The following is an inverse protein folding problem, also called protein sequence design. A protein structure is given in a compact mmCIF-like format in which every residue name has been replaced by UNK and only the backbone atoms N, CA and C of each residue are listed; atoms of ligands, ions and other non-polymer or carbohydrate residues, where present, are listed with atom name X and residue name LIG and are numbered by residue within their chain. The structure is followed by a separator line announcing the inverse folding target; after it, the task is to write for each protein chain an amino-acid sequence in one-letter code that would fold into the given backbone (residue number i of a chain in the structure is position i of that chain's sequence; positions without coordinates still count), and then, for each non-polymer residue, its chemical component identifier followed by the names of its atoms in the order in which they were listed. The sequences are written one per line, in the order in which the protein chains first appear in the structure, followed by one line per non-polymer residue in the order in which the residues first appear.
data_IF_912055196973
#
_entry.id   IF_912055196973
#
_cell.length_a   1.000
_cell.length_b   1.000
_cell.length_c   1.000
_cell.angle_alpha   90.00
_cell.angle_beta   90.00
_cell.angle_gamma   90.00
#
_symmetry.space_group_name_H-M   'P 1'
#
loop_
_entity.id
_entity.type
_entity.pdbx_description
1 polymer ?
#
# COMPACT_ATOMS: atom_id res chain seq x y z
N UNK A 1 12.63 20.88 67.81
CA UNK A 1 13.78 21.68 67.15
C UNK A 1 13.36 22.44 65.85
N UNK A 2 13.66 23.26 66.18
CA UNK A 2 13.59 24.30 64.74
C UNK A 2 14.70 24.08 63.62
N UNK A 3 13.38 23.32 62.33
CA UNK A 3 14.32 23.67 60.75
C UNK A 3 14.84 25.18 60.57
N UNK A 4 16.13 25.35 60.34
CA UNK A 4 16.61 26.86 59.37
C UNK A 4 15.39 27.22 58.64
N UNK A 5 15.51 28.47 58.76
CA UNK A 5 14.39 29.60 57.98
C UNK A 5 14.85 29.02 55.87
N UNK A 6 16.37 28.94 55.92
CA UNK A 6 16.88 28.56 55.03
C UNK A 6 15.95 26.95 54.09
N UNK A 7 16.34 26.41 54.69
CA UNK A 7 15.34 25.00 54.26
C UNK A 7 13.98 25.01 53.63
N UNK A 8 13.11 26.29 54.64
CA UNK A 8 11.98 26.59 54.02
C UNK A 8 11.87 26.63 52.89
N UNK A 9 12.85 28.30 52.47
CA UNK A 9 12.79 28.10 51.14
C UNK A 9 13.46 27.67 50.25
N UNK A 10 13.95 26.53 50.11
CA UNK A 10 14.65 25.48 49.54
C UNK A 10 13.55 24.60 49.38
N UNK A 11 12.73 23.93 49.90
CA UNK A 11 11.44 23.28 49.74
C UNK A 11 10.73 23.87 49.09
N UNK A 12 10.31 25.37 48.94
CA UNK A 12 9.15 26.30 48.68
C UNK A 12 9.62 26.79 47.34
N UNK A 13 10.86 26.17 46.77
CA UNK A 13 11.47 26.78 45.72
C UNK A 13 11.39 25.52 44.83
N UNK A 14 11.21 23.90 45.14
CA UNK A 14 11.34 22.63 44.29
C UNK A 14 9.93 22.65 44.32
N UNK A 15 8.83 23.06 45.38
CA UNK A 15 7.74 22.62 45.41
C UNK A 15 6.89 23.73 44.22
N UNK A 16 7.32 25.00 44.28
CA UNK A 16 7.41 25.68 42.71
C UNK A 16 7.70 25.29 41.51
N UNK A 17 8.80 24.82 41.51
CA UNK A 17 9.49 24.58 40.61
C UNK A 17 8.73 23.03 39.85
N UNK A 18 8.39 21.86 40.76
CA UNK A 18 7.43 20.99 40.44
C UNK A 18 6.40 21.35 40.25
N UNK A 19 5.49 21.98 40.13
CA UNK A 19 4.33 22.82 39.98
C UNK A 19 3.99 24.27 38.87
N UNK A 20 4.86 24.21 38.87
CA UNK A 20 5.12 25.90 37.67
C UNK A 20 6.12 25.51 36.37
N UNK A 21 6.13 24.41 35.83
CA UNK A 21 6.78 23.35 34.89
C UNK A 21 4.78 23.45 34.39
N UNK A 22 4.09 23.63 33.47
CA UNK A 22 2.94 23.54 32.62
C UNK A 22 3.29 22.37 32.27
N UNK A 23 2.26 20.80 32.63
CA UNK A 23 2.71 19.62 31.82
C UNK A 23 2.82 20.31 30.42
N UNK A 24 4.17 20.24 29.98
CA UNK A 24 4.89 20.52 29.00
C UNK A 24 3.70 20.09 27.85
N UNK A 25 2.87 21.21 27.20
CA UNK A 25 2.26 21.28 26.36
C UNK A 25 3.42 20.52 25.07
N UNK A 26 3.03 19.25 24.75
CA UNK A 26 3.30 18.59 23.84
C UNK A 26 3.23 19.53 22.54
N UNK A 27 3.91 20.54 22.37
CA UNK A 27 4.11 21.47 21.02
C UNK A 27 3.54 19.86 20.14
N UNK A 28 2.42 20.39 19.50
CA UNK A 28 2.38 19.27 18.18
C UNK A 28 3.21 18.97 17.35
N UNK A 29 3.92 18.37 17.75
CA UNK A 29 4.94 17.81 16.78
C UNK A 29 4.32 17.73 15.32
N UNK A 30 4.74 18.37 14.62
CA UNK A 30 3.35 18.41 13.38
C UNK A 30 3.69 16.69 12.36
N UNK A 31 2.43 16.58 12.58
CA UNK A 31 2.65 14.72 11.80
C UNK A 31 3.38 15.03 10.67
N UNK A 32 4.81 14.19 11.35
CA UNK A 32 5.82 14.12 9.98
C UNK A 32 5.70 13.42 9.18
N UNK A 33 5.60 13.61 7.98
CA UNK A 33 5.40 13.08 6.97
C UNK A 33 6.67 12.30 6.39
N UNK A 34 6.48 10.51 6.35
CA UNK A 34 7.20 9.73 5.89
C UNK A 34 6.70 9.12 4.89
N UNK A 35 7.95 8.45 3.63
CA UNK A 35 7.74 7.98 2.48
C UNK A 35 7.98 6.69 2.69
N UNK A 36 6.99 5.46 2.03
CA UNK A 36 8.05 4.24 1.86
C UNK A 36 8.08 3.95 0.46
N UNK A 37 8.79 3.46 -0.03
CA UNK A 37 8.72 2.50 -1.33
C UNK A 37 9.48 1.31 -1.52
N UNK A 38 8.71 0.36 -2.26
CA UNK A 38 9.19 -0.81 -2.60
C UNK A 38 9.61 -0.90 -3.91
N UNK A 39 11.24 -1.37 -4.12
CA UNK A 39 11.91 -1.26 -5.57
C UNK A 39 12.24 -2.66 -5.94
N UNK A 40 12.43 -2.72 -7.29
CA UNK A 40 12.52 -3.94 -7.46
C UNK A 40 14.09 -3.96 -8.36
N UNK A 41 14.84 -4.87 -8.30
CA UNK A 41 15.83 -4.69 -9.59
C UNK A 41 15.69 -5.42 -10.81
N UNK A 42 15.49 -4.94 -11.91
CA UNK A 42 15.62 -5.25 -13.41
C UNK A 42 16.40 -4.62 -14.62
N UNK A 43 16.16 -5.46 -15.09
CA UNK A 43 17.04 -4.65 -16.68
C UNK A 43 16.49 -3.53 -17.75
N UNK A 44 15.70 -3.37 -17.02
CA UNK A 44 14.65 -2.61 -17.57
C UNK A 44 15.07 -0.54 -17.64
N UNK A 45 15.41 0.39 -18.40
CA UNK A 45 15.71 1.61 -18.04
C UNK A 45 15.04 2.37 -17.00
N UNK A 46 15.57 2.69 -15.35
CA UNK A 46 14.92 2.99 -14.85
C UNK A 46 13.31 3.62 -14.64
N UNK A 47 12.66 3.14 -13.71
CA UNK A 47 11.40 4.10 -13.35
C UNK A 47 12.05 5.33 -13.06
N UNK A 48 10.97 6.49 -13.91
CA UNK A 48 10.77 7.73 -13.30
C UNK A 48 10.38 8.09 -11.95
N UNK A 49 11.28 8.46 -11.19
CA UNK A 49 11.53 9.07 -9.98
C UNK A 49 9.59 9.21 -9.71
N UNK A 50 9.52 8.77 -8.47
CA UNK A 50 8.06 9.52 -7.66
C UNK A 50 7.39 11.04 -8.46
N UNK A 51 6.49 11.35 -9.39
CA UNK A 51 5.38 12.23 -8.81
C UNK A 51 5.51 12.64 -7.30
N UNK A 52 6.04 13.58 -6.33
CA UNK A 52 5.65 13.81 -4.92
C UNK A 52 4.74 15.12 -4.69
N UNK A 53 3.48 14.92 -4.16
CA UNK A 53 2.92 16.02 -3.72
C UNK A 53 2.40 17.41 -4.80
N UNK A 54 2.17 16.94 -6.14
CA UNK A 54 1.49 17.53 -6.78
C UNK A 54 0.32 18.34 -6.61
N UNK A 55 -0.24 19.87 -6.59
CA UNK A 55 -1.97 19.74 -7.00
C UNK A 55 -2.13 19.03 -8.53
N UNK A 56 -2.97 18.91 -8.46
CA UNK A 56 -4.11 18.45 -9.77
C UNK A 56 -3.91 18.61 -10.87
N UNK A 57 -3.89 20.29 -11.17
CA UNK A 57 -3.24 20.90 -12.72
C UNK A 57 -2.07 20.51 -12.85
N UNK A 58 -0.62 19.95 -11.90
CA UNK A 58 0.65 20.27 -12.38
C UNK A 58 0.93 18.53 -12.02
N UNK A 59 0.14 17.74 -11.45
CA UNK A 59 0.11 16.28 -11.51
C UNK A 59 -0.75 15.99 -13.14
N UNK A 60 -1.69 16.60 -13.63
CA UNK A 60 -2.47 16.12 -15.03
C UNK A 60 -1.02 16.53 -16.06
N UNK A 61 -0.58 18.10 -15.99
CA UNK A 61 0.42 18.15 -16.95
C UNK A 61 2.00 17.32 -16.79
N UNK A 62 2.21 16.51 -15.40
CA UNK A 62 3.28 15.65 -15.93
C UNK A 62 2.73 14.19 -16.07
N UNK A 63 2.16 13.68 -16.07
CA UNK A 63 0.89 12.75 -16.98
C UNK A 63 0.96 12.62 -18.11
N UNK A 64 0.61 13.73 -18.69
CA UNK A 64 0.49 14.01 -20.03
C UNK A 64 2.14 13.95 -20.85
N UNK A 65 2.84 14.54 -20.24
CA UNK A 65 4.74 14.60 -20.43
C UNK A 65 5.06 13.04 -20.16
N UNK A 66 4.82 12.31 -19.33
CA UNK A 66 5.24 11.01 -19.01
C UNK A 66 4.72 10.17 -20.44
N UNK A 67 3.63 9.99 -20.64
CA UNK A 67 2.42 9.33 -21.80
C UNK A 67 3.39 10.18 -22.89
N UNK A 68 3.69 11.51 -23.53
CA UNK A 68 4.25 11.10 -24.34
C UNK A 68 5.85 11.03 -24.49
N UNK A 69 6.46 10.58 -23.23
CA UNK A 69 7.91 10.17 -23.36
C UNK A 69 7.90 8.10 -23.44
N UNK A 70 6.78 7.70 -23.44
CA UNK A 70 6.59 6.27 -23.30
C UNK A 70 6.37 5.85 -21.72
N UNK A 71 6.36 6.57 -20.80
CA UNK A 71 5.53 6.35 -19.69
C UNK A 71 4.52 5.85 -18.90
N UNK A 72 4.33 4.85 -18.15
CA UNK A 72 2.81 5.03 -17.91
C UNK A 72 2.75 4.82 -16.22
N UNK A 73 1.91 5.58 -15.62
CA UNK A 73 1.64 4.79 -14.50
C UNK A 73 1.65 3.57 -13.65
N UNK A 74 2.56 3.42 -12.79
CA UNK A 74 2.80 1.81 -12.28
C UNK A 74 1.98 2.09 -10.92
N UNK A 75 2.04 2.83 -10.07
CA UNK A 75 1.16 3.20 -8.83
C UNK A 75 0.74 4.55 -8.36
N UNK A 76 -0.14 4.96 -8.22
CA UNK A 76 -0.47 6.71 -7.86
C UNK A 76 -1.03 6.55 -6.41
N UNK A 77 -0.17 7.49 -5.86
CA UNK A 77 -0.66 8.24 -4.49
C UNK A 77 -1.25 9.47 -4.18
N UNK A 78 -2.34 9.45 -3.20
CA UNK A 78 -2.94 10.43 -2.56
C UNK A 78 -2.74 10.87 -1.32
N UNK A 79 -2.19 11.76 -1.01
CA UNK A 79 -1.94 12.86 0.50
C UNK A 79 -3.04 12.51 1.10
N UNK A 80 -3.26 12.47 2.32
CA UNK A 80 -4.48 12.84 3.51
C UNK A 80 -5.06 13.96 3.46
N UNK A 81 -5.15 14.93 2.40
CA UNK A 81 -5.54 16.11 2.10
C UNK A 81 -6.42 16.15 0.91
N UNK A 82 -6.27 14.97 0.44
CA UNK A 82 -7.03 14.47 -1.42
C UNK A 82 -6.54 15.49 -2.34
N UNK A 83 -5.50 16.80 -2.04
CA UNK A 83 -5.27 17.67 -2.53
C UNK A 83 -4.40 17.85 -3.42
N UNK A 84 -2.89 16.74 -3.03
CA UNK A 84 -2.19 16.35 -3.63
C UNK A 84 -1.51 14.97 -3.77
N UNK A 85 -1.04 14.57 -4.87
CA UNK A 85 -0.95 13.76 -6.38
C UNK A 85 0.50 13.11 -5.82
N UNK A 86 0.94 12.04 -6.19
CA UNK A 86 2.21 10.88 -6.16
C UNK A 86 1.94 9.98 -7.37
N UNK A 87 2.78 10.10 -7.63
CA UNK A 87 2.64 8.88 -9.06
C UNK A 87 4.19 8.14 -8.83
N UNK A 88 4.51 6.70 -9.24
CA UNK A 88 5.50 6.20 -10.11
C UNK A 88 5.08 5.89 -11.01
N UNK A 89 6.35 5.75 -12.09
CA UNK A 89 6.26 5.97 -13.41
C UNK A 89 7.38 4.77 -14.11
N UNK A 90 6.28 3.37 -14.74
CA UNK A 90 6.99 2.73 -15.08
C UNK A 90 6.92 2.80 -16.86
N UNK A 91 8.04 2.33 -17.69
CA UNK A 91 8.42 1.76 -18.89
C UNK A 91 6.78 1.29 -19.30
N UNK A 92 6.69 2.18 -20.47
CA UNK A 92 5.07 1.05 -21.37
C UNK A 92 4.08 2.70 -21.95
N UNK A 93 3.70 2.11 -22.80
CA UNK A 93 3.02 2.65 -23.66
C UNK A 93 1.57 2.36 -23.48
N UNK A 94 0.44 1.25 -22.87
CA UNK A 94 -0.28 1.05 -22.74
C UNK A 94 -1.62 2.88 -22.38
N UNK A 95 -2.29 2.94 -22.82
CA UNK A 95 -3.31 3.84 -22.74
C UNK A 95 -3.83 4.01 -21.31
N UNK A 96 -3.87 5.09 -20.83
CA UNK A 96 -4.55 5.00 -19.56
C UNK A 96 -5.56 6.35 -19.29
N UNK A 97 -6.19 6.24 -18.37
CA UNK A 97 -6.99 7.38 -17.98
C UNK A 97 -7.27 6.92 -16.31
N UNK A 98 -6.85 8.04 -15.69
CA UNK A 98 -7.34 8.49 -14.54
C UNK A 98 -8.14 8.89 -13.53
N UNK A 99 -8.66 8.68 -12.74
CA UNK A 99 -9.90 9.56 -12.29
C UNK A 99 -9.52 9.58 -10.47
N UNK A 100 -9.59 10.54 -10.00
CA UNK A 100 -9.71 10.92 -8.58
C UNK A 100 -10.66 11.47 -7.55
N UNK A 101 -10.73 11.29 -6.48
CA UNK A 101 -12.05 11.89 -5.95
C UNK A 101 -13.24 10.95 -6.00
N UNK A 102 -13.66 10.06 -6.33
CA UNK A 102 -14.97 9.77 -7.19
C UNK A 102 -15.56 9.53 -5.72
N UNK A 103 -16.69 9.75 -5.75
CA UNK A 103 -17.58 8.72 -4.59
C UNK A 103 -17.97 7.34 -5.03
N UNK A 104 -18.06 6.46 -4.39
CA UNK A 104 -18.46 4.99 -4.74
C UNK A 104 -19.38 4.19 -6.05
N UNK A 105 -20.34 5.37 -5.99
CA UNK A 105 -21.29 5.65 -6.90
C UNK A 105 -20.57 5.52 -8.78
N UNK A 106 -20.17 7.19 -8.42
CA UNK A 106 -19.37 7.36 -9.23
C UNK A 106 -18.05 6.43 -10.14
N UNK A 107 -17.55 5.77 -8.75
CA UNK A 107 -16.46 4.95 -8.86
C UNK A 107 -16.71 3.86 -10.00
N UNK A 108 -17.99 2.83 -9.13
CA UNK A 108 -18.54 2.00 -9.79
C UNK A 108 -19.35 1.92 -11.41
N UNK A 109 -19.70 3.44 -11.22
CA UNK A 109 -20.06 3.66 -12.88
C UNK A 109 -19.10 3.91 -13.58
N UNK A 110 -17.71 4.22 -13.11
CA UNK A 110 -16.39 4.62 -14.03
C UNK A 110 -15.97 3.47 -14.42
N UNK A 111 -15.80 2.50 -13.08
CA UNK A 111 -15.19 1.20 -13.93
C UNK A 111 -16.01 0.29 -14.30
N UNK A 112 -17.45 0.06 -14.33
CA UNK A 112 -17.85 -0.50 -15.12
C UNK A 112 -17.66 -0.07 -16.80
N UNK A 113 -17.95 1.56 -17.02
CA UNK A 113 -17.44 1.95 -18.26
C UNK A 113 -16.21 1.90 -19.04
N UNK A 114 -15.36 1.96 -18.03
CA UNK A 114 -13.80 1.62 -18.71
C UNK A 114 -13.88 -0.32 -18.99
N UNK A 115 -13.88 -1.08 -18.31
CA UNK A 115 -14.19 -2.48 -18.44
C UNK A 115 -14.48 -2.61 -19.61
N UNK A 116 -16.35 -1.93 -20.02
CA UNK A 116 -16.75 -2.32 -21.40
C UNK A 116 -15.64 -1.51 -22.06
N UNK A 117 -14.62 -0.40 -22.15
CA UNK A 117 -14.05 -0.02 -23.08
C UNK A 117 -12.69 -0.29 -23.27
N UNK A 118 -12.49 -1.83 -22.70
CA UNK A 118 -11.25 -2.36 -22.74
C UNK A 118 -10.47 -2.04 -21.96
N UNK A 119 -10.56 -0.86 -20.89
CA UNK A 119 -9.49 -0.56 -19.19
C UNK A 119 -9.96 -1.85 -18.54
N UNK A 120 -8.83 -2.19 -18.00
CA UNK A 120 -8.30 -2.66 -16.64
C UNK A 120 -8.12 -1.57 -15.35
N UNK A 121 -8.81 -1.75 -14.42
CA UNK A 121 -8.01 -1.28 -13.28
C UNK A 121 -6.57 -2.09 -12.65
N UNK A 122 -6.10 -1.09 -12.69
CA UNK A 122 -4.67 -1.77 -12.36
C UNK A 122 -3.88 -1.59 -10.69
N UNK A 123 -4.54 0.43 -10.87
CA UNK A 123 -4.01 0.56 -9.71
C UNK A 123 -5.45 1.24 -8.52
N UNK A 124 -5.95 1.44 -7.25
CA UNK A 124 -6.64 1.62 -6.89
C UNK A 124 -6.88 2.35 -5.63
N UNK A 125 -6.64 4.00 -5.26
CA UNK A 125 -6.44 4.45 -4.06
C UNK A 125 -7.83 4.67 -3.71
N UNK A 126 -7.95 4.46 -2.09
CA UNK A 126 -8.76 4.81 -0.39
C UNK A 126 -8.63 5.59 -0.23
N UNK A 127 -9.35 6.89 0.06
CA UNK A 127 -8.92 8.16 1.10
C UNK A 127 -10.33 8.64 1.72
N UNK A 128 -10.13 9.33 2.48
CA UNK A 128 -11.30 10.04 2.92
C UNK A 128 -10.84 11.80 2.93
N UNK A 129 -12.49 12.07 2.65
CA UNK A 129 -12.95 13.50 2.66
C UNK A 129 -12.99 14.05 4.28
N UNK A 130 -12.33 15.69 4.16
CA UNK A 130 -12.49 16.18 5.29
C UNK A 130 -13.88 16.01 6.14
N UNK A 131 -15.24 15.54 5.16
CA UNK A 131 -16.44 15.25 5.94
C UNK A 131 -16.80 13.48 6.57
N UNK A 132 -15.56 12.76 6.42
CA UNK A 132 -15.52 11.49 6.40
C UNK A 132 -15.92 10.50 5.62
N UNK A 133 -15.84 11.00 4.68
CA UNK A 133 -16.58 10.18 2.91
C UNK A 133 -15.78 9.66 2.35
N UNK A 134 -15.92 8.42 1.81
CA UNK A 134 -14.72 7.58 1.27
C UNK A 134 -15.02 8.35 0.00
N UNK A 135 -13.69 8.06 -0.46
CA UNK A 135 -13.00 8.58 -1.94
C UNK A 135 -12.29 7.91 -2.74
N UNK A 136 -12.84 7.26 -3.88
CA UNK A 136 -11.85 6.20 -4.70
C UNK A 136 -10.56 7.24 -5.86
N UNK A 137 -9.39 6.53 -5.71
CA UNK A 137 -9.44 7.10 -7.12
C UNK A 137 -8.55 5.55 -7.49
N UNK A 138 -8.16 5.95 -8.94
CA UNK A 138 -7.81 4.50 -9.94
C UNK A 138 -6.85 5.11 -10.95
N UNK A 139 -5.84 3.87 -11.57
CA UNK A 139 -5.61 4.01 -12.75
C UNK A 139 -6.22 2.92 -13.68
N UNK A 140 -6.79 3.39 -14.96
CA UNK A 140 -6.92 2.40 -15.75
C UNK A 140 -6.33 2.46 -17.07
N UNK A 141 -5.88 1.04 -17.19
CA UNK A 141 -4.85 0.40 -18.11
C UNK A 141 -5.42 -0.05 -19.46
N UNK A 142 -5.13 0.05 -20.30
CA UNK A 142 -5.59 -0.59 -21.63
C UNK A 142 -5.01 -1.95 -21.88
N UNK A 143 -4.81 -3.40 -21.36
CA UNK A 143 -4.19 -4.11 -21.00
C UNK A 143 -5.45 -5.37 -21.42
N UNK A 144 -4.66 -6.23 -22.01
CA UNK A 144 -5.80 -7.74 -22.28
C UNK A 144 -6.10 -8.54 -21.33
N UNK A 145 -5.19 -8.45 -20.19
CA UNK A 145 -5.06 -9.47 -19.03
C UNK A 145 -6.27 -9.05 -17.80
N UNK A 146 -7.36 -9.56 -17.34
CA UNK A 146 -7.91 -9.18 -17.01
C UNK A 146 -7.80 -9.17 -15.38
N UNK A 147 -8.70 -8.26 -14.83
CA UNK A 147 -8.83 -8.25 -13.27
C UNK A 147 -9.60 -8.39 -12.51
N UNK A 148 -9.83 -8.47 -11.49
CA UNK A 148 -10.72 -8.64 -10.53
C UNK A 148 -10.62 -7.56 -9.60
N UNK A 149 -11.45 -6.73 -9.20
CA UNK A 149 -11.65 -5.56 -8.03
C UNK A 149 -12.46 -5.81 -7.32
N UNK A 150 -12.52 -5.61 -5.99
CA UNK A 150 -13.24 -5.23 -5.06
C UNK A 150 -12.71 -4.49 -3.90
N UNK A 151 -14.13 -3.96 -3.25
CA UNK A 151 -14.12 -2.60 -2.49
C UNK A 151 -14.80 -2.11 -1.68
N UNK A 152 -14.65 -1.24 -0.15
CA UNK A 152 -15.62 -1.52 0.71
C UNK A 152 -15.94 -2.80 1.25
N UNK A 153 -14.79 -3.38 1.22
CA UNK A 153 -14.94 -4.83 2.11
C UNK A 153 -14.41 -4.77 3.58
N UNK A 154 -14.98 -5.35 4.99
CA UNK A 154 -14.48 -5.67 5.99
C UNK A 154 -13.62 -6.42 5.98
N UNK A 155 -12.48 -6.20 6.73
CA UNK A 155 -11.58 -7.22 7.17
C UNK A 155 -11.84 -8.91 6.70
N UNK A 156 -12.64 -9.32 7.60
CA UNK A 156 -13.50 -10.65 7.25
C UNK A 156 -13.77 -11.01 6.19
N UNK A 157 -15.06 -9.95 5.22
CA UNK A 157 -14.86 -10.07 3.93
C UNK A 157 -13.11 -10.29 2.49
N UNK A 158 -12.79 -9.71 3.34
CA UNK A 158 -11.47 -9.10 2.38
C UNK A 158 -10.58 -10.36 2.55
N UNK A 159 -10.83 -11.03 3.65
CA UNK A 159 -9.54 -12.66 3.88
C UNK A 159 -10.65 -13.35 3.12
N UNK A 160 -12.12 -13.78 3.31
CA UNK A 160 -12.58 -14.73 2.56
C UNK A 160 -12.66 -14.69 1.11
N UNK A 161 -12.85 -13.06 0.51
CA UNK A 161 -12.65 -12.88 -0.84
C UNK A 161 -11.43 -13.83 -1.23
N UNK A 162 -10.34 -12.76 -0.90
CA UNK A 162 -9.01 -12.96 -1.25
C UNK A 162 -8.28 -14.73 -1.12
N UNK A 163 -8.80 -15.39 -0.20
CA UNK A 163 -8.47 -17.31 0.20
C UNK A 163 -9.61 -17.63 -1.31
N UNK A 164 -11.03 -17.02 -1.20
CA UNK A 164 -11.60 -18.17 -2.33
C UNK A 164 -11.06 -17.50 -3.56
N UNK A 165 -10.10 -16.37 -4.07
CA UNK A 165 -9.52 -15.79 -5.47
C UNK A 165 -8.30 -16.70 -5.39
N UNK A 166 -7.92 -17.01 -4.65
CA UNK A 166 -6.33 -17.50 -4.44
C UNK A 166 -6.78 -19.26 -4.44
N UNK A 167 -7.74 -19.79 -4.27
CA UNK A 167 -8.14 -21.20 -4.78
C UNK A 167 -8.60 -21.16 -6.33
N UNK A 168 -9.36 -19.94 -6.57
CA UNK A 168 -9.36 -19.78 -8.25
C UNK A 168 -8.60 -19.85 -9.25
N UNK A 169 -7.10 -19.59 -8.86
CA UNK A 169 -6.11 -19.17 -9.52
C UNK A 169 -5.86 -17.57 -9.76
N UNK A 170 -6.49 -16.99 -8.83
CA UNK A 170 -6.24 -15.10 -8.79
C UNK A 170 -5.39 -14.74 -7.62
N UNK A 171 -4.17 -13.95 -8.12
CA UNK A 171 -3.37 -13.48 -7.59
C UNK A 171 -3.78 -12.17 -7.13
N UNK A 172 -3.48 -12.20 -5.23
CA UNK A 172 -3.78 -10.63 -4.91
C UNK A 172 -2.31 -9.44 -5.23
N UNK A 173 -2.62 -8.10 -6.18
CA UNK A 173 -2.07 -7.93 -6.64
C UNK A 173 -1.10 -6.00 -5.54
N UNK A 174 -2.55 -5.91 -5.18
CA UNK A 174 -2.89 -4.09 -4.59
C UNK A 174 -3.62 -4.37 -3.84
N UNK A 175 -3.55 -4.08 -2.57
CA UNK A 175 -4.51 -3.85 -1.52
C UNK A 175 -4.83 -2.33 -0.68
N UNK A 176 -5.56 -1.38 -0.80
CA UNK A 176 -5.49 -0.28 -0.26
C UNK A 176 -6.79 -0.90 1.27
N UNK A 177 -6.36 0.26 2.58
CA UNK A 177 -7.28 0.29 3.44
C UNK A 177 -7.49 2.08 3.86
N UNK A 178 -8.77 1.91 3.81
CA UNK A 178 -9.18 3.29 4.68
C UNK A 178 -10.34 3.47 5.81
N UNK A 179 -9.95 3.86 6.75
CA UNK A 179 -10.27 3.73 8.26
C UNK A 179 -11.84 4.92 8.39
N UNK A 180 -12.65 4.22 8.85
CA UNK A 180 -13.76 4.96 9.29
C UNK A 180 -13.11 5.99 10.68
N UNK A 181 -14.36 6.84 11.04
CA UNK A 181 -14.15 8.05 12.00
C UNK A 181 -13.66 6.99 13.42
N UNK A 182 -14.63 6.19 13.48
CA UNK A 182 -14.39 5.08 14.53
C UNK A 182 -13.26 4.06 14.65
N UNK A 183 -12.43 4.15 13.63
CA UNK A 183 -11.40 3.24 13.37
C UNK A 183 -11.46 1.92 12.50
N UNK A 184 -12.76 1.68 12.12
CA UNK A 184 -13.17 0.68 11.65
C UNK A 184 -12.98 0.55 9.93
N UNK A 185 -11.76 -0.01 9.43
CA UNK A 185 -10.98 -0.52 8.14
C UNK A 185 -12.16 -1.11 7.21
N UNK A 186 -11.77 -0.29 5.93
CA UNK A 186 -12.28 -1.10 4.91
C UNK A 186 -11.44 -1.23 3.83
N UNK A 187 -11.24 -2.39 3.40
CA UNK A 187 -10.62 -2.49 2.06
C UNK A 187 -11.05 -2.65 0.69
N UNK A 188 -9.82 -2.20 0.04
CA UNK A 188 -10.17 -2.90 -1.29
C UNK A 188 -8.88 -3.35 -1.76
N UNK A 189 -9.32 -4.33 -3.57
CA UNK A 189 -7.91 -4.17 -3.58
C UNK A 189 -8.32 -5.05 -5.04
N UNK A 190 -6.96 -5.46 -5.82
CA UNK A 190 -7.22 -5.79 -6.98
C UNK A 190 -6.05 -7.40 -7.37
N UNK A 191 -7.17 -8.06 -7.73
CA UNK A 191 -6.60 -9.07 -7.94
C UNK A 191 -6.19 -9.69 -9.55
N UNK A 192 -5.12 -10.27 -9.91
CA UNK A 192 -4.92 -10.53 -11.68
C UNK A 192 -4.60 -12.16 -12.10
N UNK A 193 -5.26 -12.42 -13.26
CA UNK A 193 -5.13 -13.74 -13.52
C UNK A 193 -3.43 -14.12 -14.01
N UNK A 194 -2.80 -14.88 -12.73
CA UNK A 194 -1.40 -15.51 -12.80
C UNK A 194 -1.52 -17.00 -12.28
N UNK A 195 -0.19 -17.61 -12.17
CA UNK A 195 -0.08 -18.99 -11.47
C UNK A 195 1.30 -19.07 -10.18
N UNK A 196 1.62 -17.63 -9.76
CA UNK A 196 2.26 -17.65 -8.57
C UNK A 196 1.40 -17.21 -7.22
N UNK A 197 1.47 -18.53 -6.38
CA UNK A 197 1.39 -18.07 -5.08
C UNK A 197 1.54 -16.45 -4.72
N UNK A 198 0.34 -16.04 -4.35
CA UNK A 198 0.83 -14.52 -3.07
C UNK A 198 0.51 -14.68 -1.69
N UNK A 199 1.46 -13.95 -0.85
CA UNK A 199 0.93 -13.82 0.98
C UNK A 199 0.21 -12.71 0.85
N UNK A 200 -0.18 -12.60 1.78
CA UNK A 200 -0.85 -10.82 2.53
C UNK A 200 -0.16 -11.27 3.96
N UNK A 201 0.53 -9.82 4.53
CA UNK A 201 1.04 -9.63 5.36
C UNK A 201 -0.56 -8.81 6.36
N UNK A 202 -1.26 -9.14 7.26
CA UNK A 202 -2.15 -8.87 8.48
C UNK A 202 -1.35 -7.36 9.05
N UNK A 203 -2.02 -6.57 9.07
CA UNK A 203 -1.59 -5.57 9.92
C UNK A 203 -0.83 -5.23 11.21
N UNK A 204 0.26 -5.05 10.84
CA UNK A 204 0.75 -5.28 12.42
C UNK A 204 1.97 -4.02 12.52
N UNK A 205 2.73 -3.89 13.62
CA UNK A 205 3.63 -3.23 14.06
C UNK A 205 5.05 -2.71 13.00
N UNK A 206 5.22 -1.84 12.49
CA UNK A 206 6.68 -1.81 12.01
C UNK A 206 7.71 -2.92 12.10
N UNK A 207 8.17 -2.80 13.41
CA UNK A 207 8.85 -3.86 13.80
C UNK A 207 8.72 -5.07 13.00
N UNK A 208 7.65 -5.69 13.35
CA UNK A 208 6.93 -6.97 13.09
C UNK A 208 6.88 -7.48 11.19
N UNK A 209 6.38 -6.27 10.60
CA UNK A 209 6.46 -5.76 8.93
C UNK A 209 7.82 -5.83 8.60
N UNK A 210 8.63 -5.12 9.18
CA UNK A 210 10.34 -5.48 8.39
C UNK A 210 10.75 -6.64 9.05
N UNK A 211 10.63 -7.00 10.37
CA UNK A 211 10.74 -8.56 10.13
C UNK A 211 10.22 -9.48 9.18
N UNK A 212 9.38 -9.59 9.21
CA UNK A 212 8.49 -10.61 8.21
C UNK A 212 8.93 -10.17 6.91
N UNK A 213 9.05 -8.95 6.59
CA UNK A 213 9.51 -8.60 5.17
C UNK A 213 10.93 -9.72 5.00
N UNK A 214 12.00 -9.51 5.67
CA UNK A 214 13.13 -10.26 5.47
C UNK A 214 13.04 -11.82 5.76
N UNK A 215 12.21 -12.16 6.25
CA UNK A 215 12.00 -13.40 6.66
C UNK A 215 11.27 -14.03 5.20
N UNK A 216 10.41 -13.39 4.59
CA UNK A 216 9.51 -13.81 3.47
C UNK A 216 10.59 -13.66 2.48
N UNK A 217 11.72 -12.82 2.59
CA UNK A 217 12.56 -12.43 1.38
C UNK A 217 13.15 -13.48 1.52
N UNK A 218 14.10 -14.04 2.61
CA UNK A 218 14.80 -15.68 3.08
C UNK A 218 14.16 -16.70 2.50
N UNK A 219 13.25 -16.55 2.06
CA UNK A 219 12.14 -17.76 1.46
C UNK A 219 11.95 -17.66 0.14
N UNK A 220 12.26 -16.65 -0.51
CA UNK A 220 11.97 -16.31 -2.00
C UNK A 220 10.65 -15.97 -2.45
N UNK A 221 10.41 -14.80 -1.36
CA UNK A 221 9.38 -14.38 -1.53
C UNK A 221 9.84 -12.78 -2.15
N UNK A 222 9.52 -11.36 -2.52
CA UNK A 222 9.07 -10.06 -3.31
C UNK A 222 7.76 -9.41 -2.53
N UNK A 223 7.98 -8.46 -1.72
CA UNK A 223 7.06 -7.57 -1.64
C UNK A 223 7.14 -6.96 -3.37
N UNK A 224 5.22 -6.35 -3.12
CA UNK A 224 5.37 -5.88 -4.43
C UNK A 224 3.95 -4.30 -4.57
N UNK A 225 3.86 -4.72 -3.04
CA UNK A 225 2.10 -3.62 -2.62
C UNK A 225 2.15 -3.42 -0.97
N UNK A 226 2.46 -2.35 -0.90
CA UNK A 226 2.68 -2.23 1.03
C UNK A 226 2.27 -0.84 1.41
N UNK A 227 1.24 -1.15 2.65
CA UNK A 227 0.21 0.21 3.07
C UNK A 227 -0.04 0.43 4.68
N UNK A 228 -0.10 1.70 4.82
CA UNK A 228 -0.09 1.93 6.29
C UNK A 228 -1.53 2.66 6.77
N UNK A 229 -1.84 1.49 7.57
CA UNK A 229 -3.49 2.10 8.26
C UNK A 229 -3.16 2.87 9.05
N UNK A 230 -4.59 4.13 9.33
CA UNK A 230 -4.68 5.31 9.69
C UNK A 230 -4.59 4.92 11.65
N UNK A 231 -4.02 3.48 11.82
CA UNK A 231 -3.55 3.73 13.19
C UNK A 231 -2.23 2.83 13.25
N UNK A 232 -1.41 3.19 12.45
CA UNK A 232 -0.26 3.11 12.11
C UNK A 232 0.18 1.77 11.91
N UNK A 233 -0.64 1.32 11.45
CA UNK A 233 -0.21 -0.60 11.10
C UNK A 233 -0.01 -0.87 9.91
N UNK A 234 1.16 -2.19 9.79
CA UNK A 234 1.45 -2.26 8.39
C UNK A 234 1.44 -3.41 7.74
N UNK A 235 0.50 -3.46 6.83
CA UNK A 235 0.69 -4.97 5.52
C UNK A 235 1.37 -4.46 4.46
N UNK A 236 0.82 -5.78 3.37
CA UNK A 236 1.13 -5.77 2.25
C UNK A 236 1.30 -7.08 1.74
N UNK A 237 1.81 -7.26 0.71
CA UNK A 237 1.51 -8.59 -0.53
C UNK A 237 3.17 -8.86 -0.90
N UNK A 238 3.40 -10.13 -1.18
CA UNK A 238 4.03 -10.67 -1.28
C UNK A 238 3.54 -11.66 -2.77
N UNK A 239 5.03 -11.72 -3.45
CA UNK A 239 4.72 -12.79 -4.19
C UNK A 239 5.94 -13.79 -4.40
N UNK A 240 5.59 -15.02 -4.94
CA UNK A 240 6.85 -15.87 -5.04
C UNK A 240 7.42 -15.47 -5.71
N UNK A 241 9.30 -15.18 -6.02
CA UNK A 241 9.87 -14.27 -7.03
C UNK A 241 11.22 -14.67 -6.12
N UNK A 242 12.47 -14.58 -6.95
CA UNK A 242 14.01 -14.50 -6.53
C UNK A 242 14.24 -13.04 -7.14
N UNK A 243 13.26 -12.32 -7.66
CA UNK A 243 14.41 -11.12 -8.21
C UNK A 243 14.34 -10.90 -6.74
N UNK A 244 15.55 -9.51 -6.62
CA UNK A 244 15.64 -8.89 -5.36
C UNK A 244 14.46 -7.71 -5.67
N UNK A 245 14.05 -7.17 -4.30
CA UNK A 245 13.27 -6.37 -4.02
C UNK A 245 14.16 -5.48 -2.79
N UNK A 246 13.98 -4.40 -3.26
CA UNK A 246 14.13 -3.02 -1.90
C UNK A 246 13.00 -2.30 -0.73
N UNK A 247 12.99 -2.44 0.16
CA UNK A 247 12.23 -1.54 0.79
C UNK A 247 12.61 -0.31 1.77
N UNK A 248 12.25 0.63 1.31
CA UNK A 248 13.08 1.89 1.64
C UNK A 248 11.81 2.99 2.35
N UNK A 249 12.19 3.48 3.29
CA UNK A 249 11.68 4.27 5.03
C UNK A 249 12.26 5.61 4.91
N UNK A 250 11.48 6.36 5.01
CA UNK A 250 12.49 7.80 4.84
C UNK A 250 11.45 9.02 5.25
N UNK A 251 12.23 10.52 6.11
CA UNK A 251 11.42 11.53 5.84
C UNK A 251 11.77 12.60 4.72
N UNK A 252 12.92 12.52 4.19
CA UNK A 252 13.18 12.64 2.92
C UNK A 252 13.08 11.70 1.73
N UNK A 253 12.60 11.86 0.78
CA UNK A 253 12.92 11.01 -0.55
C UNK A 253 14.31 10.78 -1.07
N UNK A 254 15.41 10.17 -0.88
CA UNK A 254 16.24 10.32 -1.52
C UNK A 254 16.70 11.28 -2.77
N UNK A 255 16.82 12.87 -2.17
CA UNK A 255 16.97 13.23 -3.82
C UNK A 255 17.04 14.74 -3.25
N UNK A 256 16.20 15.40 -2.45
CA UNK A 256 16.03 16.65 -2.42
C UNK A 256 16.00 17.16 -0.95
N UNK A 257 16.92 18.15 -0.16
CA UNK A 257 16.43 19.25 0.41
C UNK A 257 15.71 20.35 -0.18
N UNK A 258 14.22 20.33 0.23
CA UNK A 258 13.28 21.32 -0.43
C UNK A 258 13.04 21.44 -1.74
N UNK A 259 11.10 20.56 -1.65
CA UNK A 259 10.41 21.36 -2.44
C UNK A 259 10.56 21.31 -3.81
N UNK A 260 9.55 20.68 -4.61
CA UNK A 260 9.55 20.78 -5.70
C UNK A 260 10.82 20.41 -7.16
N UNK A 261 11.38 19.44 -7.35
CA UNK A 261 12.27 19.18 -8.33
C UNK A 261 11.93 18.04 -9.03
N UNK A 262 11.66 17.20 -10.02
CA UNK A 262 12.04 15.94 -10.32
C UNK A 262 13.47 14.85 -9.90
N UNK A 263 13.50 14.70 -9.30
CA UNK A 263 14.56 13.77 -8.46
C UNK A 263 15.61 13.26 -9.37
N UNK A 264 16.14 14.45 -9.90
CA UNK A 264 17.18 13.90 -11.16
C UNK A 264 18.49 13.89 -10.09
N UNK A 265 18.26 12.79 -9.27
CA UNK A 265 19.62 12.11 -8.46
C UNK A 265 20.36 10.39 -9.23
N UNK A 266 21.25 10.84 -8.61
CA UNK A 266 22.68 9.54 -9.48
C UNK A 266 22.08 8.73 -8.13
N UNK A 267 21.07 7.21 -8.47
CA UNK A 267 21.03 6.31 -7.84
C UNK A 267 20.31 5.36 -8.87
N UNK A 268 21.07 5.59 -9.89
CA UNK A 268 20.61 4.29 -10.90
C UNK A 268 21.35 3.48 -10.85
N UNK A 269 21.18 2.46 -9.61
CA UNK A 269 21.03 0.93 -9.84
C UNK A 269 20.36 0.53 -11.13
N UNK A 270 19.65 -0.36 -11.16
CA UNK A 270 19.11 -1.65 -11.96
C UNK A 270 17.86 -1.62 -11.28
N UNK A 271 17.34 -0.48 -10.05
CA UNK A 271 16.61 -0.62 -9.45
C UNK A 271 15.37 0.25 -9.62
N UNK A 272 14.02 -0.72 -9.35
CA UNK A 272 12.80 0.61 -10.05
C UNK A 272 11.35 0.62 -8.66
N UNK A 273 11.84 2.10 -8.46
CA UNK A 273 10.29 2.25 -7.60
C UNK A 273 9.29 1.23 -8.40
N UNK A 274 7.87 0.90 -7.20
CA UNK A 274 7.01 0.04 -7.91
C UNK A 274 5.81 0.62 -7.23
N UNK A 275 5.94 0.86 -6.04
CA UNK A 275 4.80 0.78 -4.94
C UNK A 275 5.34 1.94 -4.34
N UNK A 276 4.78 2.92 -3.79
CA UNK A 276 5.54 3.83 -2.76
C UNK A 276 4.23 4.81 -2.16
N UNK A 277 4.43 4.76 -0.52
CA UNK A 277 2.96 5.54 0.51
C UNK A 277 3.51 6.80 0.70
N UNK A 278 2.60 7.55 1.18
CA UNK A 278 2.79 9.03 1.45
C UNK A 278 1.87 8.68 3.39
N UNK A 279 2.94 8.69 4.18
CA UNK A 279 2.42 7.68 5.50
C UNK A 279 3.05 8.99 6.77
N UNK A 280 1.94 8.94 7.66
CA UNK A 280 2.04 9.91 9.05
C UNK A 280 2.76 9.04 9.92
N UNK A 281 3.99 9.01 10.44
CA UNK A 281 4.29 8.29 11.82
C UNK A 281 4.12 9.12 13.17
N UNK A 282 3.29 9.11 13.90
CA UNK A 282 2.58 9.14 14.94
C UNK A 282 3.73 8.85 16.25
N UNK A 283 4.76 7.50 15.77
CA UNK A 283 5.89 6.98 16.65
C UNK A 283 7.05 7.16 16.17
N UNK A 284 7.75 8.55 16.19
CA UNK A 284 8.82 8.92 16.22
C UNK A 284 9.61 7.73 15.79
N UNK A 285 9.49 6.70 15.04
CA UNK A 285 11.09 5.97 14.55
C UNK A 285 11.80 6.72 14.28
N UNK A 286 12.69 7.02 14.60
CA UNK A 286 14.09 7.65 14.51
C UNK A 286 14.95 7.22 13.28
N UNK A 287 14.89 8.73 12.43
CA UNK A 287 15.92 8.73 10.68
C UNK A 287 16.17 6.81 10.66
N UNK A 288 15.41 6.89 9.68
CA UNK A 288 15.77 5.26 9.27
C UNK A 288 15.46 5.37 7.71
N UNK A 289 16.85 6.39 6.91
CA UNK A 289 17.31 5.50 5.76
C UNK A 289 17.82 4.79 5.61
N UNK A 290 17.75 3.23 5.80
CA UNK A 290 17.92 2.17 5.77
C UNK A 290 17.29 1.91 4.15
N UNK A 291 17.97 1.74 2.81
CA UNK A 291 17.45 1.13 2.23
C UNK A 291 18.23 -0.17 2.58
N UNK A 292 17.71 -1.17 2.79
CA UNK A 292 18.21 -2.53 3.55
C UNK A 292 18.49 -3.81 2.13
N UNK A 293 19.39 -3.79 1.68
CA UNK A 293 19.60 -5.14 0.39
C UNK A 293 19.14 -6.22 1.57
N UNK A 294 18.25 -7.39 1.09
CA UNK A 294 17.88 -8.40 1.42
C UNK A 294 19.35 -8.92 1.17
N UNK A 295 19.85 -10.07 1.82
CA UNK A 295 21.46 -10.53 1.92
C UNK A 295 20.78 -11.58 0.44
N UNK A 296 21.78 -11.14 -0.82
CA UNK A 296 21.57 -12.40 -1.75
C UNK A 296 21.42 -13.59 -1.15
N UNK A 297 20.39 -14.52 -0.85
CA UNK A 297 20.54 -15.98 -0.58
C UNK A 297 19.57 -16.77 -2.13
N UNK A 298 20.87 -17.60 -2.10
CA UNK A 298 20.48 -18.52 -3.83
C UNK A 298 18.91 -19.18 -3.61
N UNK A 299 18.36 -19.13 -4.30
CA UNK A 299 16.51 -19.28 -4.73
C UNK A 299 17.10 -20.88 -4.22
N UNK A 300 16.56 -21.51 -2.99
CA UNK A 300 16.51 -23.37 -3.16
C UNK A 300 14.83 -23.69 -3.18
N UNK A 301 14.94 -24.12 -4.14
CA UNK A 301 13.90 -25.27 -4.43
C UNK A 301 12.46 -24.45 -3.94
N UNK A 302 11.65 -24.12 -4.76
CA UNK A 302 10.55 -23.58 -4.14
C UNK A 302 9.21 -24.52 -4.28
N UNK A 303 9.92 -25.66 -5.36
CA UNK A 303 8.92 -26.70 -6.12
C UNK A 303 8.62 -27.90 -5.04
N UNK A 304 9.10 -27.76 -3.81
CA UNK A 304 8.53 -29.14 -2.60
C UNK A 304 7.77 -28.44 -1.40
N UNK A 305 7.24 -26.75 -1.33
CA UNK A 305 6.38 -26.47 -0.16
C UNK A 305 5.26 -27.09 -0.86
N UNK A 306 4.57 -27.94 -0.27
CA UNK A 306 2.75 -28.48 -0.01
C UNK A 306 2.19 -26.69 0.17
N UNK A 307 1.88 -26.15 -1.10
CA UNK A 307 1.11 -24.89 -0.50
C UNK A 307 -0.18 -24.68 -0.19
N UNK A 308 -0.79 -25.91 -0.16
CA UNK A 308 -1.95 -25.91 0.54
C UNK A 308 -1.77 -26.12 1.96
N UNK A 309 -0.68 -26.66 1.96
CA UNK A 309 -0.50 -26.57 3.65
C UNK A 309 0.59 -25.21 4.36
N UNK A 310 1.40 -24.34 3.83
CA UNK A 310 2.04 -23.43 4.05
C UNK A 310 0.80 -22.08 4.11
N UNK A 311 -0.48 -21.85 3.04
CA UNK A 311 -1.15 -20.90 3.24
C UNK A 311 -2.05 -21.29 4.39
N UNK A 312 -2.41 -22.71 4.65
CA UNK A 312 -3.41 -23.17 5.93
C UNK A 312 -2.61 -22.21 7.02
N UNK A 313 -1.31 -23.27 7.10
CA UNK A 313 -0.58 -22.77 8.31
C UNK A 313 -0.66 -21.04 8.79
N UNK A 314 0.01 -20.46 7.29
CA UNK A 314 0.10 -18.71 7.92
C UNK A 314 -1.15 -17.74 7.69
N UNK A 315 -2.03 -18.49 7.67
CA UNK A 315 -3.62 -18.06 7.53
C UNK A 315 -4.37 -18.18 9.20
N UNK A 316 -3.71 -19.85 9.48
CA UNK A 316 -4.16 -20.14 11.27
C UNK A 316 -3.42 -19.32 12.02
N UNK A 317 -1.77 -19.29 11.93
CA UNK A 317 -0.66 -18.48 13.08
C UNK A 317 -0.68 -17.18 12.82
N UNK A 318 -1.31 -16.34 11.97
CA UNK A 318 -1.32 -15.14 11.94
C UNK A 318 -2.65 -14.79 12.45
N UNK A 319 -3.82 -15.53 11.54
CA UNK A 319 -5.45 -14.75 12.09
C UNK A 319 -6.34 -15.67 12.56
N UNK A 320 -5.99 -15.83 14.42
CA UNK A 320 -7.09 -15.89 15.39
C UNK A 320 -8.79 -15.28 15.11
N UNK A 321 -9.15 -15.34 13.44
CA UNK A 321 -10.46 -15.09 14.07
C UNK A 321 -11.41 -16.26 13.11
N UNK A 322 -12.69 -17.12 13.24
CA UNK A 322 -13.25 -18.03 12.55
C UNK A 322 -13.41 -17.23 11.62
N UNK A 323 -13.60 -18.22 10.41
CA UNK A 323 -14.66 -17.71 9.36
C UNK A 323 -15.84 -17.84 9.24
N UNK A 324 -16.53 -17.52 9.22
CA UNK A 324 -18.52 -17.33 8.94
C UNK A 324 -18.64 -16.32 7.65
N UNK A 325 -18.96 -16.80 6.69
CA UNK A 325 -19.09 -16.44 4.92
C UNK A 325 -20.91 -16.12 5.11
N UNK A 326 -21.47 -14.53 4.96
CA UNK A 326 -22.39 -14.77 4.29
C UNK A 326 -21.79 -13.53 2.76
N UNK A 327 -22.05 -14.74 1.79
CA UNK A 327 -21.72 -13.31 0.31
C UNK A 327 -22.75 -13.03 -0.39
N UNK A 328 -23.46 -12.10 0.13
CA UNK A 328 -24.65 -10.69 -0.71
C UNK A 328 -24.08 -9.51 -0.93
N UNK A 329 -23.81 -9.75 -1.98
CA UNK A 329 -22.85 -8.39 -2.57
C UNK A 329 -22.40 -8.50 -4.09
N UNK A 330 -22.38 -9.59 -5.07
CA UNK A 330 -21.77 -9.26 -6.36
C UNK A 330 -23.17 -9.32 -7.16
N UNK A 331 -23.23 -7.97 -8.16
CA UNK A 331 -23.94 -8.16 -8.99
C UNK A 331 -23.90 -9.42 -9.93
N UNK A 332 -24.89 -10.01 -10.25
CA UNK A 332 -25.36 -11.08 -11.10
C UNK A 332 -24.13 -11.17 -12.45
N UNK A 333 -24.16 -10.03 -13.35
CA UNK A 333 -23.81 -9.59 -14.30
C UNK A 333 -22.24 -9.58 -14.30
N UNK A 334 -21.71 -9.77 -13.02
CA UNK A 334 -19.83 -10.05 -13.16
C UNK A 334 -19.95 -11.78 -12.71
N UNK A 335 -20.49 -12.34 -12.33
CA UNK A 335 -20.38 -13.78 -12.54
C UNK A 335 -19.96 -14.26 -14.44
N UNK A 336 -18.19 -14.59 -14.49
CA UNK A 336 -18.30 -15.22 -16.03
C UNK A 336 -19.49 -16.76 -16.17
N UNK A 337 -19.69 -17.12 -17.04
CA UNK A 337 -20.56 -17.77 -17.23
C UNK A 337 -19.14 -19.33 -17.48
N UNK A 338 -19.62 -20.27 -16.86
CA UNK A 338 -19.08 -21.62 -17.48
C UNK A 338 -20.05 -22.15 -18.20
N UNK A 339 -19.25 -22.09 -19.22
CA UNK A 339 -20.34 -23.06 -20.58
C UNK A 339 -19.35 -24.11 -21.21
N UNK A 340 -19.08 -25.23 -19.83
CA UNK A 340 -18.92 -26.49 -19.56
C UNK A 340 -20.11 -27.19 -20.53
N UNK A 341 -19.06 -27.44 -22.37
CA UNK A 341 -19.88 -28.37 -22.72
C UNK A 341 -20.45 -29.80 -22.28
N UNK A 342 -21.43 -30.34 -22.53
CA UNK A 342 -21.92 -31.93 -22.56
C UNK A 342 -22.91 -31.87 -23.70
N UNK A 343 -21.84 -33.15 -24.15
CA UNK A 343 -22.38 -33.53 -25.44
C UNK A 343 -23.39 -34.66 -24.89
N UNK A 344 -24.06 -35.70 -25.27
CA UNK A 344 -25.54 -35.85 -25.87
C UNK A 344 -25.98 -37.21 -24.48
N UNK A 345 -27.17 -36.89 -24.54
CA UNK A 345 -27.42 -38.01 -23.36
C UNK A 345 -27.91 -39.65 -24.31
N UNK A 346 -27.52 -40.75 -24.30
CA UNK A 346 -28.16 -41.97 -24.72
C UNK A 346 -28.63 -42.43 -23.38
#
# INVERSE_FOLDING_TARGET
MMFPRWMMSFLVALLTWVLSTPPGTAEDDPLVTYHLGVYLETDQPAAVQPALQLDWPAFQHLLHTRWDQGYQVVDLEIAPDNEHFSAVFGWGSAKQEIRVGATQAAFAQHLTKQTQRGFTLTDLEVTRDPHGRMRYAGVWTHLDEPRLVSYNMSYSQFMNLNAARQAMGWELVDVESAASEALTFHYAAIWQAAGAPTLWIAPTSWPDFHATYHDLHGQGFRLIDMEQQADGRYFGVFVASCAPDYLWAGRTFMGSPAGVSELSGPMLGPEHLIDYEVIQDPHQSADHPEKTPPGRTACGWVDTLNWGGLITLLYTTINEYPLQADIDGIPKNLRLHNTGSAGPED
#
